data_IF_341152563583
#
_entry.id   IF_341152563583
#
_cell.length_a   1.000
_cell.length_b   1.000
_cell.length_c   1.000
_cell.angle_alpha   90.00
_cell.angle_beta   90.00
_cell.angle_gamma   90.00
#
_symmetry.space_group_name_H-M   'P 1'
#
loop_
_entity.id
_entity.type
_entity.pdbx_description
1 polymer ?
#
# COMPACT_ATOMS: atom_id res chain seq x y z
N UNK A 1 -70.77 -3.28 -11.99
CA UNK A 1 -69.53 -3.18 -12.01
C UNK A 1 -68.76 -3.59 -11.35
N UNK A 2 -68.64 -4.77 -10.26
CA UNK A 2 -67.83 -4.99 -9.49
C UNK A 2 -66.78 -5.68 -10.07
N UNK A 3 -66.66 -6.31 -11.10
CA UNK A 3 -66.33 -7.80 -11.68
C UNK A 3 -64.59 -6.94 -12.67
N UNK A 4 -64.72 -5.36 -12.62
CA UNK A 4 -63.78 -4.58 -13.22
C UNK A 4 -62.97 -3.75 -11.97
N UNK A 5 -63.60 -4.01 -11.13
CA UNK A 5 -62.56 -3.19 -10.06
C UNK A 5 -61.83 -3.92 -9.31
N UNK A 6 -62.10 -5.40 -9.21
CA UNK A 6 -61.75 -6.77 -8.68
C UNK A 6 -60.68 -6.98 -9.55
N UNK A 7 -60.46 -6.84 -11.05
CA UNK A 7 -59.62 -6.56 -11.95
C UNK A 7 -58.47 -5.81 -11.80
N UNK A 8 -58.37 -4.61 -11.56
CA UNK A 8 -57.69 -3.35 -12.02
C UNK A 8 -56.89 -3.93 -10.20
N UNK A 9 -57.60 -4.08 -9.09
CA UNK A 9 -56.91 -4.26 -7.88
C UNK A 9 -55.86 -5.65 -7.70
N UNK A 10 -55.97 -6.57 -8.53
CA UNK A 10 -55.05 -7.66 -8.58
C UNK A 10 -54.35 -7.34 -9.65
N UNK A 11 -53.77 -7.09 -10.56
CA UNK A 11 -53.19 -6.45 -11.35
C UNK A 11 -52.25 -5.23 -10.80
N UNK A 12 -52.32 -4.26 -9.90
CA UNK A 12 -51.81 -3.52 -8.99
C UNK A 12 -51.02 -4.38 -8.02
N UNK A 13 -51.92 -5.28 -7.29
CA UNK A 13 -51.02 -5.97 -6.41
C UNK A 13 -49.87 -6.48 -6.94
N UNK A 14 -49.96 -7.46 -8.00
CA UNK A 14 -48.94 -8.48 -8.86
C UNK A 14 -47.98 -7.40 -9.15
N UNK A 15 -48.49 -5.94 -9.90
CA UNK A 15 -47.32 -5.07 -10.36
C UNK A 15 -46.35 -4.23 -8.81
N UNK A 16 -46.92 -4.34 -7.57
CA UNK A 16 -45.91 -3.97 -6.50
C UNK A 16 -45.29 -5.25 -6.08
N UNK A 17 -45.88 -6.66 -5.83
CA UNK A 17 -45.14 -7.35 -5.53
C UNK A 17 -43.65 -8.11 -6.51
N UNK A 18 -44.33 -7.87 -7.65
CA UNK A 18 -42.75 -7.92 -8.64
C UNK A 18 -41.81 -6.43 -8.48
N UNK A 19 -42.60 -5.34 -8.46
CA UNK A 19 -41.57 -4.34 -8.24
C UNK A 19 -40.41 -4.45 -7.28
N UNK A 20 -41.18 -5.15 -6.26
CA UNK A 20 -40.69 -4.96 -4.33
C UNK A 20 -39.56 -6.84 -4.35
N UNK A 21 -39.83 -7.71 -5.33
CA UNK A 21 -39.02 -8.89 -5.66
C UNK A 21 -37.72 -8.39 -6.60
N UNK A 22 -37.81 -7.39 -7.79
CA UNK A 22 -36.70 -7.13 -8.24
C UNK A 22 -36.25 -5.84 -7.69
N UNK A 23 -36.52 -4.99 -6.63
CA UNK A 23 -35.87 -4.27 -5.89
C UNK A 23 -34.64 -5.11 -4.92
N UNK A 24 -35.30 -5.98 -4.30
CA UNK A 24 -34.75 -7.06 -3.30
C UNK A 24 -33.62 -7.87 -4.13
N UNK A 25 -34.07 -8.36 -5.29
CA UNK A 25 -33.10 -9.02 -5.82
C UNK A 25 -32.29 -8.05 -6.38
N UNK A 26 -31.96 -6.78 -6.59
CA UNK A 26 -31.01 -5.82 -7.19
C UNK A 26 -30.15 -5.85 -5.77
N UNK A 27 -30.77 -5.15 -4.37
CA UNK A 27 -29.94 -5.03 -3.67
C UNK A 27 -29.33 -6.14 -3.23
N UNK A 28 -29.75 -7.49 -3.03
CA UNK A 28 -28.78 -8.33 -3.01
C UNK A 28 -28.08 -8.88 -3.95
N UNK A 29 -27.89 -8.33 -5.20
CA UNK A 29 -26.72 -8.82 -6.11
C UNK A 29 -25.89 -7.64 -5.84
N UNK A 30 -26.21 -6.38 -5.54
CA UNK A 30 -25.26 -5.31 -5.20
C UNK A 30 -24.49 -5.40 -4.12
N UNK A 31 -25.32 -5.96 -2.58
CA UNK A 31 -24.52 -6.01 -1.88
C UNK A 31 -23.82 -7.81 -1.69
N UNK A 32 -24.15 -8.35 -2.85
CA UNK A 32 -22.87 -9.75 -2.92
C UNK A 32 -22.17 -9.16 -3.85
N UNK A 33 -22.12 -8.28 -4.59
CA UNK A 33 -20.30 -7.85 -5.33
C UNK A 33 -19.76 -6.75 -4.27
N UNK A 34 -20.60 -5.81 -3.04
CA UNK A 34 -20.02 -5.33 -2.19
C UNK A 34 -18.56 -5.97 -1.26
N UNK A 35 -20.04 -7.63 -0.82
CA UNK A 35 -19.26 -8.27 -0.02
C UNK A 35 -18.23 -8.85 -0.39
N UNK A 36 -17.80 -9.39 -1.65
CA UNK A 36 -16.73 -9.37 -2.15
C UNK A 36 -15.56 -8.63 -2.66
N UNK A 37 -15.85 -7.05 -3.15
CA UNK A 37 -15.05 -6.12 -3.12
C UNK A 37 -14.16 -6.08 -1.69
N UNK A 38 -15.23 -6.03 -0.35
CA UNK A 38 -14.87 -5.99 0.86
C UNK A 38 -13.90 -7.29 1.47
N UNK A 39 -14.41 -8.07 0.59
CA UNK A 39 -13.16 -9.61 0.99
C UNK A 39 -11.85 -9.45 0.54
N UNK A 40 -11.72 -8.74 -0.87
CA UNK A 40 -10.48 -8.52 -1.13
C UNK A 40 -9.84 -7.43 -0.49
N UNK A 41 -10.35 -6.31 -0.58
CA UNK A 41 -9.73 -5.30 0.44
C UNK A 41 -9.64 -5.87 1.90
N UNK A 42 -9.70 -6.39 2.42
CA UNK A 42 -9.43 -7.26 3.39
C UNK A 42 -8.33 -7.77 3.76
N UNK A 43 -8.28 -8.51 2.53
CA UNK A 43 -6.64 -9.78 2.45
C UNK A 43 -5.82 -8.46 1.62
N UNK A 44 -6.03 -8.23 1.20
CA UNK A 44 -5.26 -6.89 0.78
C UNK A 44 -4.75 -5.73 2.21
N UNK A 45 -5.40 -5.31 2.72
CA UNK A 45 -5.53 -5.09 4.01
C UNK A 45 -4.28 -5.37 5.02
N UNK A 46 -4.44 -6.77 5.46
CA UNK A 46 -3.96 -8.45 5.76
C UNK A 46 -2.68 -8.38 5.37
N UNK A 47 -2.62 -8.24 4.10
CA UNK A 47 -1.25 -9.17 3.56
C UNK A 47 -0.49 -7.63 3.17
N UNK A 48 -0.65 -6.67 2.88
CA UNK A 48 0.02 -5.27 2.83
C UNK A 48 0.51 -4.45 4.21
N UNK A 49 -0.51 -4.95 5.64
CA UNK A 49 -0.02 -4.50 7.00
C UNK A 49 1.18 -4.85 7.13
N UNK A 50 1.83 -3.61 7.78
CA UNK A 50 3.68 -3.66 7.90
C UNK A 50 3.70 -3.20 9.27
N UNK A 51 3.07 -4.32 10.88
CA UNK A 51 3.33 -3.60 12.04
C UNK A 51 4.83 -3.82 12.12
N UNK A 52 5.32 -3.51 13.56
CA UNK A 52 6.33 -3.25 13.88
C UNK A 52 7.46 -4.36 14.01
N UNK A 53 7.18 -5.18 13.74
CA UNK A 53 7.62 -6.20 14.65
C UNK A 53 8.14 -7.19 12.64
N UNK A 54 7.29 -6.97 12.09
CA UNK A 54 7.46 -7.63 9.82
C UNK A 54 8.71 -6.38 9.84
N UNK A 55 8.40 -4.67 10.16
CA UNK A 55 9.50 -3.91 10.01
C UNK A 55 11.03 -4.55 10.54
N UNK A 56 11.19 -4.74 11.57
CA UNK A 56 12.32 -5.76 12.40
C UNK A 56 12.63 -6.41 11.50
N UNK A 57 12.45 -7.44 10.98
CA UNK A 57 12.62 -8.64 10.37
C UNK A 57 13.21 -8.17 9.05
N UNK A 58 12.50 -6.81 8.39
CA UNK A 58 13.07 -6.56 6.98
C UNK A 58 13.89 -5.76 7.40
N UNK A 59 14.32 -5.04 8.32
CA UNK A 59 15.44 -4.05 8.59
C UNK A 59 17.04 -4.95 9.01
N UNK A 60 16.33 -6.18 10.00
CA UNK A 60 17.81 -7.35 10.21
C UNK A 60 17.85 -7.69 9.00
N UNK A 61 17.04 -8.15 8.13
CA UNK A 61 17.45 -9.24 6.62
C UNK A 61 18.15 -7.97 5.68
N UNK A 62 17.83 -6.74 5.55
CA UNK A 62 18.95 -6.10 4.91
C UNK A 62 20.04 -5.73 5.86
N UNK A 63 19.96 -5.42 7.00
CA UNK A 63 21.92 -5.63 7.46
C UNK A 63 22.57 -6.90 7.08
N UNK A 64 21.83 -7.54 7.37
CA UNK A 64 22.50 -9.14 6.85
C UNK A 64 23.37 -8.68 5.08
N UNK A 65 22.28 -8.45 4.78
CA UNK A 65 22.81 -8.26 3.02
C UNK A 65 23.76 -7.49 2.66
N UNK A 66 23.46 -6.37 3.79
CA UNK A 66 24.78 -5.51 3.75
C UNK A 66 25.71 -5.53 4.26
N UNK A 67 26.23 -6.82 5.29
CA UNK A 67 27.34 -7.67 5.52
C UNK A 67 27.82 -8.28 4.69
N UNK A 68 26.92 -9.01 3.76
CA UNK A 68 27.23 -9.86 2.77
C UNK A 68 27.51 -9.49 1.66
N UNK A 69 26.99 -7.84 0.98
CA UNK A 69 27.72 -7.08 0.03
C UNK A 69 29.28 -6.10 0.20
N UNK A 70 29.25 -6.07 1.73
CA UNK A 70 30.75 -5.40 1.80
C UNK A 70 31.61 -6.66 2.20
N UNK A 71 31.42 -7.68 2.62
CA UNK A 71 32.56 -8.80 2.57
C UNK A 71 33.05 -9.03 1.60
N UNK A 72 32.11 -8.88 0.48
CA UNK A 72 32.99 -9.68 -0.98
C UNK A 72 31.79 -9.09 -2.40
N UNK A 73 32.75 -8.45 -3.18
CA UNK A 73 31.64 -8.26 -4.81
C UNK A 73 30.60 -9.60 -5.15
N UNK A 74 29.51 -8.97 -4.92
CA UNK A 74 28.14 -9.85 -5.60
C UNK A 74 27.79 -11.02 -4.37
N UNK A 75 28.54 -10.82 -2.53
CA UNK A 75 28.47 -12.02 -2.17
C UNK A 75 26.85 -11.53 -1.53
N UNK A 76 26.33 -10.30 -1.66
CA UNK A 76 24.35 -10.36 -1.56
C UNK A 76 23.87 -9.54 -2.94
N UNK A 77 22.33 -9.18 -2.80
CA UNK A 77 21.93 -8.53 -3.64
C UNK A 77 22.33 -6.81 -3.85
N UNK A 78 22.55 -6.12 -2.71
CA UNK A 78 23.22 -5.33 -2.31
C UNK A 78 24.73 -5.22 -2.37
N UNK A 79 25.07 -4.45 -4.16
CA UNK A 79 26.22 -4.25 -4.36
C UNK A 79 27.23 -3.94 -3.78
N UNK A 80 26.96 -2.59 -2.29
CA UNK A 80 27.85 -2.13 -1.36
C UNK A 80 28.63 -1.68 -2.40
N UNK A 81 28.95 -0.84 -3.20
CA UNK A 81 29.62 -0.49 -4.28
C UNK A 81 30.82 0.81 -3.36
N UNK A 82 32.14 0.79 -3.41
CA UNK A 82 32.65 1.75 -2.83
C UNK A 82 32.70 2.84 -4.08
N UNK A 83 32.44 4.43 -3.15
CA UNK A 83 32.23 5.19 -3.67
C UNK A 83 33.50 6.12 -4.29
N UNK A 84 34.13 5.81 -3.51
CA UNK A 84 36.18 6.15 -3.14
C UNK A 84 35.94 8.07 -2.96
N UNK A 85 34.08 7.84 -2.12
CA UNK A 85 34.44 9.06 -0.91
C UNK A 85 35.03 9.15 0.45
N UNK A 86 36.07 9.48 0.38
CA UNK A 86 36.46 9.08 2.12
C UNK A 86 35.92 10.26 3.00
N UNK A 87 36.48 11.96 1.77
CA UNK A 87 36.45 12.86 3.09
C UNK A 87 34.64 13.51 2.36
N UNK A 88 33.55 13.69 3.10
CA UNK A 88 32.48 14.34 3.25
C UNK A 88 32.51 15.61 3.35
N UNK A 89 31.71 16.65 2.93
CA UNK A 89 32.05 17.82 3.01
C UNK A 89 31.40 18.94 4.02
N UNK A 90 32.63 19.20 4.92
CA UNK A 90 32.53 19.97 6.02
C UNK A 90 31.75 21.52 6.18
N UNK A 91 31.35 21.82 5.72
CA UNK A 91 30.61 22.86 5.40
C UNK A 91 31.53 24.50 5.54
N UNK A 92 33.04 23.82 5.66
CA UNK A 92 33.87 24.95 5.60
C UNK A 92 34.55 25.37 4.21
N UNK A 93 33.74 25.01 3.43
CA UNK A 93 34.68 25.46 1.98
C UNK A 93 34.51 26.64 1.73
N UNK A 94 34.20 27.70 2.07
CA UNK A 94 34.26 29.18 1.46
C UNK A 94 34.34 30.03 3.01
N UNK A 95 35.49 29.67 3.66
CA UNK A 95 36.30 30.74 4.48
C UNK A 95 37.56 30.81 4.39
N UNK A 96 37.82 31.32 3.24
CA UNK A 96 39.29 32.20 3.27
C UNK A 96 40.53 31.69 4.42
N UNK A 97 41.06 30.82 3.68
CA UNK A 97 42.93 31.88 3.86
C UNK A 97 43.94 30.93 2.93
N UNK A 98 44.89 32.02 2.15
CA UNK A 98 46.45 31.71 1.56
C UNK A 98 47.17 30.82 2.56
N UNK A 99 47.89 30.22 1.74
CA UNK A 99 49.43 29.14 1.88
C UNK A 99 50.10 30.48 3.13
N UNK A 100 49.96 30.91 4.33
CA UNK A 100 51.02 31.42 5.07
C UNK A 100 51.27 31.20 6.35
N UNK A 101 50.40 30.49 7.31
CA UNK A 101 50.30 30.02 8.41
C UNK A 101 51.31 28.74 8.69
N UNK A 102 51.75 27.95 7.98
CA UNK A 102 52.62 27.17 7.77
C UNK A 102 54.41 26.96 8.49
N UNK A 103 54.54 28.51 7.97
CA UNK A 103 55.96 28.71 8.08
C UNK A 103 56.77 29.24 9.94
N UNK A 104 55.75 28.90 10.60
CA UNK A 104 56.27 29.72 12.47
C UNK A 104 55.89 28.45 12.96
N UNK A 105 55.85 27.48 13.12
CA UNK A 105 55.76 26.25 14.99
C UNK A 105 56.27 25.80 14.50
#
# INVERSE_FOLDING_TARGET
>A
MGKVAVGAAVVCAAAVCAAAALVVRHRMKCSGRWARAMAILREFEDKCGTPIGKLRQVADAMTVEMHAGLASEGGSKLKMLISYVDNLPTGYSNLSHPPFILFFK
#
